data_IF_343584998447
#
_entry.id   IF_343584998447
#
_cell.length_a   1.000
_cell.length_b   1.000
_cell.length_c   1.000
_cell.angle_alpha   90.00
_cell.angle_beta   90.00
_cell.angle_gamma   90.00
#
_symmetry.space_group_name_H-M   'P 1'
#
loop_
_entity.id
_entity.type
_entity.pdbx_description
1 polymer ?
#
# COMPACT_ATOMS: atom_id res chain seq x y z
N UNK A 1 14.60 66.26 -15.85
CA UNK A 1 15.48 65.15 -15.47
C UNK A 1 15.21 63.91 -15.91
N UNK A 2 15.66 63.09 -16.33
CA UNK A 2 15.78 62.04 -17.22
C UNK A 2 15.24 60.43 -16.22
N UNK A 3 14.42 59.78 -16.56
CA UNK A 3 13.52 58.35 -16.55
C UNK A 3 14.85 57.83 -16.63
N UNK A 4 15.49 56.63 -15.78
CA UNK A 4 16.40 55.42 -15.94
C UNK A 4 15.20 54.55 -15.63
N UNK A 5 15.38 54.07 -16.62
CA UNK A 5 14.87 52.61 -17.07
C UNK A 5 15.75 51.85 -16.64
N UNK A 6 15.38 51.02 -15.65
CA UNK A 6 16.43 49.90 -14.59
C UNK A 6 16.16 48.26 -15.49
N UNK A 7 16.84 48.11 -16.61
CA UNK A 7 16.73 46.67 -17.28
C UNK A 7 17.51 46.07 -16.23
N UNK A 8 16.22 44.96 -15.99
CA UNK A 8 16.50 43.23 -15.19
C UNK A 8 16.92 42.46 -15.87
N UNK A 9 18.38 42.57 -16.12
CA UNK A 9 19.44 41.10 -15.99
C UNK A 9 19.15 40.02 -16.18
N UNK A 10 17.93 39.22 -17.04
CA UNK A 10 17.36 37.80 -17.23
C UNK A 10 18.44 36.94 -16.92
N UNK A 11 19.19 36.26 -15.72
CA UNK A 11 20.28 35.66 -15.28
C UNK A 11 19.42 33.83 -16.15
N UNK A 12 19.39 33.61 -17.41
CA UNK A 12 19.25 32.27 -17.18
C UNK A 12 20.29 31.27 -17.06
N UNK A 13 19.66 30.92 -15.72
CA UNK A 13 20.41 29.74 -15.02
C UNK A 13 19.84 28.13 -15.94
N UNK A 14 20.47 28.05 -16.47
CA UNK A 14 20.18 26.33 -17.63
C UNK A 14 20.69 25.74 -16.19
N UNK A 15 19.87 25.36 -15.51
CA UNK A 15 20.72 23.86 -14.66
C UNK A 15 20.05 22.84 -15.62
N UNK A 16 20.97 22.04 -16.34
CA UNK A 16 20.90 21.09 -16.78
C UNK A 16 20.60 20.15 -16.40
N UNK A 17 19.64 19.15 -16.53
CA UNK A 17 19.06 17.77 -16.54
C UNK A 17 20.42 16.64 -15.57
N UNK A 18 20.27 17.10 -14.22
CA UNK A 18 20.96 16.11 -13.83
C UNK A 18 19.69 15.04 -13.33
N UNK A 19 19.21 14.14 -13.44
CA UNK A 19 18.46 13.26 -12.98
C UNK A 19 19.14 11.83 -13.46
N UNK A 20 19.89 11.45 -12.22
CA UNK A 20 19.78 10.04 -12.15
C UNK A 20 18.48 9.16 -12.16
N UNK A 21 18.45 8.14 -12.51
CA UNK A 21 17.13 7.76 -12.23
C UNK A 21 16.84 6.32 -11.39
N UNK A 22 17.38 7.10 -10.24
CA UNK A 22 16.75 6.26 -8.99
C UNK A 22 15.70 6.44 -8.59
N UNK A 23 14.83 6.19 -9.27
CA UNK A 23 13.50 5.72 -9.24
C UNK A 23 13.40 4.64 -8.41
N UNK A 24 12.34 4.83 -7.18
CA UNK A 24 12.06 3.69 -6.10
C UNK A 24 11.27 2.94 -6.73
N UNK A 25 10.98 2.00 -6.61
CA UNK A 25 9.69 0.59 -6.72
C UNK A 25 8.49 1.07 -6.75
N UNK A 26 7.70 1.36 -7.79
CA UNK A 26 6.42 2.12 -7.07
C UNK A 26 5.48 1.29 -7.99
N UNK A 27 3.58 1.73 -7.41
CA UNK A 27 3.51 0.57 -8.20
C UNK A 27 1.51 0.97 -7.91
N UNK A 28 0.97 0.67 -8.99
CA UNK A 28 -0.79 0.89 -8.67
C UNK A 28 -1.27 0.48 -7.95
N UNK A 29 -1.83 1.07 -7.07
CA UNK A 29 -2.64 0.10 -5.79
C UNK A 29 -3.88 0.62 -5.97
N UNK A 30 -4.88 -0.30 -5.88
CA UNK A 30 -5.78 0.08 -5.15
C UNK A 30 -7.07 -0.79 -4.18
N UNK A 31 -7.56 0.19 -3.56
CA UNK A 31 -8.34 -0.17 -1.81
C UNK A 31 -9.62 -0.62 -1.70
N UNK A 32 -10.13 -1.39 -1.54
CA UNK A 32 -11.83 -1.61 -1.10
C UNK A 32 -11.73 -1.63 0.35
N UNK A 33 -13.16 -0.90 0.78
CA UNK A 33 -13.52 -1.66 1.94
C UNK A 33 -15.01 -1.97 2.39
N UNK A 34 -15.00 -3.14 3.03
CA UNK A 34 -16.48 -3.61 2.64
C UNK A 34 -16.70 -4.83 3.72
N UNK A 35 -18.17 -4.74 4.36
CA UNK A 35 -18.86 -5.32 4.91
C UNK A 35 -19.47 -6.81 4.07
N UNK A 36 -19.42 -7.66 5.01
CA UNK A 36 -19.95 -8.87 4.57
C UNK A 36 -21.36 -8.87 4.57
N UNK A 37 -22.09 -9.61 3.29
CA UNK A 37 -23.40 -9.52 3.48
C UNK A 37 -23.82 -10.75 4.58
N UNK A 38 -25.39 -10.86 4.59
CA UNK A 38 -26.15 -11.49 6.15
C UNK A 38 -25.48 -13.30 5.11
N UNK A 39 -25.07 -14.07 6.18
CA UNK A 39 -24.75 -15.54 5.75
C UNK A 39 -23.62 -15.65 5.34
N UNK A 40 -22.52 -14.64 4.50
CA UNK A 40 -21.50 -14.62 3.73
C UNK A 40 -20.23 -14.85 4.70
N UNK A 41 -19.39 -15.71 4.80
CA UNK A 41 -18.08 -15.96 5.32
C UNK A 41 -16.71 -15.50 5.01
N UNK A 42 -15.53 -15.54 5.44
CA UNK A 42 -14.40 -15.65 4.97
C UNK A 42 -14.15 -16.54 3.57
N UNK A 43 -14.86 -17.89 3.96
CA UNK A 43 -14.12 -18.78 3.04
C UNK A 43 -14.82 -18.39 1.81
N UNK A 44 -16.29 -18.27 1.79
CA UNK A 44 -16.73 -17.59 0.31
C UNK A 44 -16.54 -16.57 -0.28
N UNK A 45 -15.70 -15.63 -0.13
CA UNK A 45 -14.57 -14.72 -0.61
C UNK A 45 -13.45 -15.54 -1.04
N UNK A 46 -12.50 -16.50 -0.47
CA UNK A 46 -11.76 -17.11 -0.60
C UNK A 46 -11.62 -17.93 -2.10
N UNK A 47 -13.32 -18.67 -1.71
CA UNK A 47 -14.36 -19.38 -2.75
C UNK A 47 -14.28 -18.79 -4.15
N UNK A 48 -14.72 -17.32 -3.57
CA UNK A 48 -15.03 -16.29 -4.73
C UNK A 48 -13.59 -16.03 -5.69
N UNK A 49 -12.96 -15.89 -5.34
CA UNK A 49 -11.55 -15.52 -5.83
C UNK A 49 -10.82 -16.61 -6.40
N UNK A 50 -10.87 -17.60 -6.02
CA UNK A 50 -10.15 -19.14 -6.56
C UNK A 50 -10.88 -19.48 -7.81
N UNK A 51 -12.58 -19.64 -7.64
CA UNK A 51 -13.34 -20.36 -8.51
C UNK A 51 -13.99 -19.53 -9.43
N UNK A 52 -13.97 -17.88 -9.68
CA UNK A 52 -14.88 -16.99 -10.11
C UNK A 52 -13.37 -15.84 -10.66
N UNK A 53 -12.70 -15.11 -9.66
CA UNK A 53 -12.37 -13.67 -10.02
C UNK A 53 -10.78 -14.52 -10.90
N UNK A 54 -9.98 -15.44 -10.53
CA UNK A 54 -8.94 -16.11 -10.64
C UNK A 54 -8.63 -16.41 -12.07
N UNK A 55 -9.78 -17.05 -12.30
CA UNK A 55 -10.19 -18.07 -14.00
C UNK A 55 -10.30 -16.68 -14.46
N UNK A 56 -11.16 -15.49 -14.46
CA UNK A 56 -12.19 -14.76 -15.00
C UNK A 56 -10.51 -13.75 -15.29
N UNK A 57 -9.35 -13.79 -14.25
CA UNK A 57 -8.33 -12.26 -13.97
C UNK A 57 -7.40 -12.83 -15.19
N UNK A 58 -7.39 -14.46 -15.23
CA UNK A 58 -6.26 -15.09 -16.09
C UNK A 58 -6.75 -15.35 -17.12
N UNK A 59 -7.90 -15.29 -17.82
CA UNK A 59 -7.89 -15.34 -19.22
C UNK A 59 -8.14 -13.60 -19.71
N UNK A 60 -8.34 -12.62 -18.97
CA UNK A 60 -8.92 -11.36 -19.32
C UNK A 60 -8.00 -10.28 -19.27
N UNK A 61 -7.19 -10.25 -17.98
CA UNK A 61 -6.02 -9.48 -17.77
C UNK A 61 -4.60 -9.56 -18.32
N UNK A 62 -4.22 -9.04 -19.18
CA UNK A 62 -3.01 -8.74 -19.86
C UNK A 62 -1.96 -8.50 -18.88
N UNK A 63 -1.80 -8.14 -17.96
CA UNK A 63 -1.01 -7.71 -17.14
C UNK A 63 -0.94 -7.88 -15.75
N UNK A 64 0.49 -8.00 -14.96
CA UNK A 64 0.40 -8.46 -13.73
C UNK A 64 -0.96 -7.65 -12.42
N UNK A 65 -0.80 -8.97 -11.73
CA UNK A 65 -1.90 -8.09 -10.99
C UNK A 65 -2.27 -8.88 -9.30
N UNK A 66 -0.96 -8.60 -7.99
CA UNK A 66 -1.61 -9.15 -7.02
C UNK A 66 -2.94 -8.48 -6.00
N UNK A 67 -3.12 -9.39 -5.10
CA UNK A 67 -4.62 -9.01 -4.52
C UNK A 67 -4.63 -9.81 -3.13
N UNK A 68 -4.78 -8.83 -1.92
CA UNK A 68 -4.77 -9.86 -0.60
C UNK A 68 -6.24 -8.93 0.02
N UNK A 69 -6.64 -9.86 0.64
CA UNK A 69 -7.40 -10.11 1.81
C UNK A 69 -6.86 -9.25 2.88
N UNK A 70 -7.29 -8.42 3.62
CA UNK A 70 -7.37 -7.33 4.71
C UNK A 70 -8.20 -7.93 5.84
N UNK A 71 -8.07 -9.02 7.40
CA UNK A 71 -9.07 -8.96 7.78
C UNK A 71 -8.45 -7.84 9.18
N UNK A 72 -9.02 -6.62 10.09
CA UNK A 72 -8.68 -6.40 10.70
C UNK A 72 -8.32 -7.64 12.10
N UNK A 73 -7.60 -7.14 12.61
CA UNK A 73 -6.80 -8.12 14.13
C UNK A 73 -7.06 -7.48 15.24
N UNK A 74 -5.91 -7.02 14.89
CA UNK A 74 -5.26 -5.68 16.15
C UNK A 74 -5.68 -4.11 16.02
N UNK A 75 -6.88 -3.60 16.43
CA UNK A 75 -7.73 -2.35 16.19
C UNK A 75 -8.06 -1.79 17.12
N UNK A 76 -8.51 -0.66 17.35
CA UNK A 76 -9.75 0.30 18.04
C UNK A 76 -10.90 -0.43 17.47
N UNK A 77 -12.04 -0.89 18.02
CA UNK A 77 -13.07 -1.17 17.62
C UNK A 77 -14.28 0.04 16.92
N UNK A 78 -14.32 1.24 17.51
CA UNK A 78 -14.65 2.55 16.20
C UNK A 78 -13.97 3.09 15.70
N UNK A 79 -12.72 2.74 15.00
CA UNK A 79 -11.91 3.18 14.14
C UNK A 79 -11.89 2.32 12.89
N UNK A 80 -12.05 1.62 13.31
CA UNK A 80 -12.47 0.50 11.29
C UNK A 80 -13.76 -0.58 11.52
N UNK A 81 -14.34 -0.34 10.92
CA UNK A 81 -15.72 -0.35 10.64
C UNK A 81 -16.25 -1.33 9.63
N UNK A 82 -14.74 -1.56 9.04
CA UNK A 82 -15.05 -2.93 8.01
C UNK A 82 -15.23 -4.10 8.33
N UNK A 83 -15.77 -4.90 7.63
CA UNK A 83 -15.23 -6.59 8.05
C UNK A 83 -13.77 -7.02 7.13
N UNK A 84 -13.68 -6.61 5.86
CA UNK A 84 -13.01 -7.09 5.49
C UNK A 84 -12.28 -5.97 4.28
N UNK A 85 -10.93 -5.50 4.15
CA UNK A 85 -10.38 -5.00 2.80
C UNK A 85 -9.78 -5.80 1.87
N UNK A 86 -9.98 -5.09 0.38
CA UNK A 86 -9.39 -5.91 -0.51
C UNK A 86 -7.96 -4.46 -1.17
N UNK A 87 -7.01 -5.49 -1.40
CA UNK A 87 -5.93 -4.61 -2.03
C UNK A 87 -5.55 -5.27 -3.41
N UNK A 88 -5.35 -4.38 -4.22
CA UNK A 88 -4.98 -4.77 -5.47
C UNK A 88 -3.62 -4.31 -5.59
N UNK A 89 -2.66 -4.70 -6.45
CA UNK A 89 -1.56 -4.17 -7.16
C UNK A 89 -1.05 -4.62 -8.24
N UNK A 90 -0.89 -3.57 -9.13
CA UNK A 90 -0.45 -3.95 -10.50
C UNK A 90 0.95 -2.83 -10.76
N UNK A 91 2.06 -2.69 -11.66
CA UNK A 91 2.68 -2.03 -12.27
C UNK A 91 2.86 -0.46 -12.29
N UNK A 92 1.45 -0.48 -12.15
CA UNK A 92 1.66 0.89 -12.30
C UNK A 92 0.07 1.39 -12.60
N UNK A 93 -0.25 2.70 -12.75
CA UNK A 93 -1.92 2.99 -12.60
C UNK A 93 -2.30 2.65 -14.23
N UNK A 94 -1.54 2.87 -15.16
CA UNK A 94 -1.77 2.63 -16.48
C UNK A 94 -2.14 1.35 -16.65
N UNK A 95 -1.56 0.48 -16.06
CA UNK A 95 -2.08 -1.13 -16.05
C UNK A 95 -3.34 -1.99 -14.93
N UNK A 96 -3.68 -0.81 -13.72
CA UNK A 96 -4.56 -0.25 -13.25
C UNK A 96 -5.50 -0.03 -13.85
N UNK A 97 -5.27 0.92 -14.79
CA UNK A 97 -6.48 1.20 -15.53
C UNK A 97 -7.09 0.22 -16.48
N UNK A 98 -6.24 -0.99 -17.16
CA UNK A 98 -6.34 -2.11 -17.87
C UNK A 98 -7.28 -3.28 -17.23
N UNK A 99 -7.13 -3.37 -16.09
CA UNK A 99 -7.25 -4.41 -14.99
C UNK A 99 -8.92 -4.16 -14.74
N UNK A 100 -8.90 -2.47 -14.83
CA UNK A 100 -10.66 -1.78 -14.24
C UNK A 100 -11.72 -1.82 -15.46
N UNK A 101 -10.65 -1.77 -16.46
CA UNK A 101 -11.91 -1.29 -17.75
C UNK A 101 -12.23 -2.99 -18.52
N UNK A 102 -11.52 -4.07 -17.70
CA UNK A 102 -11.87 -5.39 -17.75
C UNK A 102 -12.83 -5.57 -17.12
N UNK A 103 -12.51 -5.11 -15.43
CA UNK A 103 -13.53 -5.47 -14.14
C UNK A 103 -15.16 -4.70 -14.29
N UNK A 104 -15.09 -3.78 -15.53
CA UNK A 104 -16.08 -3.15 -16.17
C UNK A 104 -16.83 -3.34 -17.05
N UNK A 105 -15.99 -4.46 -17.97
CA UNK A 105 -16.68 -4.89 -19.19
C UNK A 105 -17.97 -5.95 -19.10
N UNK A 106 -18.50 -6.58 -19.96
CA UNK A 106 -20.19 -6.73 -20.32
C UNK A 106 -19.25 -8.32 -19.79
N UNK A 107 -18.18 -8.96 -20.26
CA UNK A 107 -17.68 -10.13 -20.47
C UNK A 107 -17.26 -10.71 -18.34
N UNK A 108 -17.12 -8.97 -17.78
CA UNK A 108 -17.04 -9.43 -16.46
C UNK A 108 -18.29 -9.62 -15.60
N UNK A 109 -19.22 -9.30 -16.41
CA UNK A 109 -20.32 -9.40 -15.62
C UNK A 109 -21.43 -10.24 -14.23
N UNK A 110 -21.54 -11.26 -14.86
CA UNK A 110 -21.20 -12.70 -13.82
C UNK A 110 -20.83 -12.87 -12.94
N UNK A 111 -18.92 -12.42 -13.40
CA UNK A 111 -18.13 -11.98 -11.67
C UNK A 111 -18.34 -10.95 -10.84
N UNK A 112 -18.61 -10.03 -11.66
CA UNK A 112 -18.59 -8.68 -10.54
C UNK A 112 -20.27 -9.01 -9.91
N UNK A 113 -21.10 -10.13 -10.44
CA UNK A 113 -22.76 -9.79 -9.89
C UNK A 113 -22.58 -10.80 -8.63
N UNK A 114 -21.52 -11.86 -8.56
CA UNK A 114 -21.20 -12.75 -7.44
C UNK A 114 -20.84 -11.68 -6.74
N UNK A 115 -19.69 -10.88 -7.02
CA UNK A 115 -18.88 -10.37 -6.18
C UNK A 115 -19.64 -9.45 -4.99
N UNK A 116 -21.13 -8.58 -5.41
CA UNK A 116 -22.32 -8.01 -5.32
C UNK A 116 -23.05 -8.52 -4.64
N UNK A 117 -23.00 -10.10 -4.72
CA UNK A 117 -23.56 -11.14 -3.57
C UNK A 117 -23.38 -11.44 -2.44
N UNK A 118 -21.70 -11.56 -2.41
CA UNK A 118 -20.98 -11.29 -1.31
C UNK A 118 -20.54 -10.39 -0.02
N UNK A 119 -20.08 -9.13 -1.32
CA UNK A 119 -20.08 -7.82 0.00
C UNK A 119 -20.26 -6.64 0.08
N UNK A 120 -20.75 -5.65 0.48
CA UNK A 120 -21.48 -4.37 0.31
C UNK A 120 -19.67 -3.18 0.51
N UNK A 121 -19.25 -2.41 -0.56
CA UNK A 121 -17.99 -1.79 -0.18
C UNK A 121 -18.87 -0.32 -0.39
N UNK A 122 -18.32 0.19 0.82
CA UNK A 122 -18.73 1.50 1.11
C UNK A 122 -17.53 2.17 0.73
N UNK A 123 -16.71 2.08 -0.26
CA UNK A 123 -15.31 2.78 -0.45
C UNK A 123 -14.76 1.65 -1.44
N UNK A 124 -14.24 2.66 -2.31
CA UNK A 124 -13.35 2.52 -3.53
C UNK A 124 -11.65 3.43 -3.64
N UNK A 125 -10.57 2.94 -3.40
CA UNK A 125 -9.61 4.11 -3.69
C UNK A 125 -8.77 3.72 -4.12
N UNK A 126 -8.11 4.57 -5.15
CA UNK A 126 -6.45 4.70 -5.60
C UNK A 126 -5.38 4.92 -4.40
N UNK A 127 -4.44 4.36 -4.60
CA UNK A 127 -3.28 4.66 -3.88
C UNK A 127 -1.83 4.57 -5.15
N UNK A 128 -0.82 5.29 -5.32
CA UNK A 128 0.48 4.84 -5.22
C UNK A 128 1.36 4.17 -3.98
N UNK A 129 1.50 2.91 -4.13
CA UNK A 129 2.42 2.45 -3.66
C UNK A 129 4.19 2.54 -3.66
N UNK A 130 4.70 3.24 -2.96
CA UNK A 130 6.00 3.21 -3.00
C UNK A 130 6.63 2.41 -2.10
N UNK A 131 7.67 1.62 -2.47
CA UNK A 131 8.50 0.17 -1.76
C UNK A 131 9.89 1.02 -1.34
N UNK A 132 9.81 1.24 0.37
CA UNK A 132 10.86 0.95 1.13
C UNK A 132 11.42 0.10 1.50
N UNK A 133 11.03 -1.13 1.31
CA UNK A 133 11.70 -2.52 1.41
C UNK A 133 11.18 -3.55 0.72
N UNK A 134 12.05 -4.44 -0.13
CA UNK A 134 11.69 -5.41 -0.80
C UNK A 134 11.73 -6.46 0.07
N UNK A 135 11.06 -7.18 0.69
CA UNK A 135 10.59 -8.36 1.41
C UNK A 135 11.62 -9.48 0.63
N UNK A 136 12.27 -10.05 2.22
CA UNK A 136 13.02 -10.82 1.50
C UNK A 136 12.04 -12.44 1.69
N UNK A 137 11.41 -12.73 2.03
CA UNK A 137 10.21 -13.74 1.96
C UNK A 137 8.87 -13.27 1.55
N UNK A 138 8.98 -14.01 0.42
CA UNK A 138 8.40 -13.33 -0.97
C UNK A 138 6.75 -13.83 -0.56
N UNK A 139 5.36 -12.79 -0.63
CA UNK A 139 4.08 -13.79 -0.87
C UNK A 139 3.93 -14.88 -1.62
N UNK A 140 3.13 -15.87 -0.84
CA UNK A 140 2.78 -17.19 -1.67
C UNK A 140 1.17 -17.17 -1.83
N UNK A 141 0.67 -17.53 -2.85
CA UNK A 141 -0.62 -17.33 -2.84
C UNK A 141 -1.85 -18.26 -2.24
N UNK A 142 -2.42 -18.45 -1.26
CA UNK A 142 -3.23 -19.06 -0.42
C UNK A 142 -2.89 -19.53 1.22
N UNK A 143 -1.44 -17.98 1.12
CA UNK A 143 -1.22 -18.08 2.86
C UNK A 143 -1.17 -16.39 3.21
N UNK A 144 -0.87 -16.91 4.86
CA UNK A 144 -1.43 -15.20 5.08
C UNK A 144 -0.15 -14.42 5.95
N UNK A 145 -0.28 -13.64 5.58
CA UNK A 145 1.19 -12.72 6.51
C UNK A 145 0.28 -11.45 7.96
N UNK A 146 1.19 -10.58 7.55
CA UNK A 146 0.37 -9.46 9.52
C UNK A 146 0.95 -8.29 8.67
N UNK A 147 -0.02 -7.20 8.24
CA UNK A 147 0.24 -6.07 7.92
C UNK A 147 0.30 -5.01 9.13
N UNK A 148 0.54 -4.46 9.17
CA UNK A 148 0.59 -3.34 10.85
C UNK A 148 0.86 -1.92 9.41
N UNK A 149 -0.48 -1.39 9.24
CA UNK A 149 -0.79 -0.05 8.56
C UNK A 149 -0.93 1.20 9.71
N UNK A 150 -0.51 2.57 9.05
CA UNK A 150 -0.26 3.37 9.72
C UNK A 150 -0.42 4.59 9.27
N UNK A 151 -1.48 5.23 9.58
CA UNK A 151 -1.40 6.77 8.81
C UNK A 151 -0.05 7.69 9.76
N UNK A 152 0.96 8.37 8.49
CA UNK A 152 1.84 9.04 8.82
C UNK A 152 2.01 10.39 8.40
N UNK A 153 2.20 11.37 8.82
CA UNK A 153 2.97 12.74 7.99
C UNK A 153 4.44 12.72 8.38
N UNK A 154 4.90 13.44 7.27
CA UNK A 154 6.37 13.62 7.31
C UNK A 154 6.36 15.01 8.34
N UNK A 155 7.56 14.75 9.20
CA UNK A 155 7.96 15.76 10.55
C UNK A 155 8.23 17.53 10.05
N UNK A 156 7.45 18.51 10.30
CA UNK A 156 8.12 19.91 10.02
C UNK A 156 9.17 20.14 9.52
N UNK A 157 9.65 20.73 8.72
CA UNK A 157 11.10 21.14 8.50
C UNK A 157 12.05 19.64 7.64
N UNK A 158 11.18 18.59 7.25
CA UNK A 158 11.26 17.28 6.82
C UNK A 158 10.86 17.71 5.17
N UNK A 159 11.77 16.59 4.39
CA UNK A 159 11.41 16.81 2.77
C UNK A 159 10.81 14.75 2.63
N UNK A 160 10.57 14.58 1.44
CA UNK A 160 10.03 13.28 0.73
C UNK A 160 11.60 12.97 0.65
N UNK A 161 12.57 13.50 0.27
CA UNK A 161 14.04 13.25 0.15
C UNK A 161 14.57 12.90 1.77
N UNK A 162 14.33 13.47 2.45
CA UNK A 162 14.96 13.00 4.07
C UNK A 162 14.72 11.64 4.46
N UNK A 163 13.10 11.23 4.01
CA UNK A 163 12.75 10.37 4.14
C UNK A 163 13.05 9.34 3.62
N UNK A 164 13.39 9.08 2.58
CA UNK A 164 14.05 8.22 1.38
C UNK A 164 15.57 8.35 1.80
N UNK A 165 16.03 9.39 2.73
CA UNK A 165 17.55 9.05 3.02
C UNK A 165 17.89 8.25 4.40
N UNK A 166 16.49 8.30 4.80
CA UNK A 166 16.46 7.60 6.21
C UNK A 166 16.14 5.87 5.89
N UNK A 167 15.68 5.83 4.71
CA UNK A 167 14.94 4.29 4.55
C UNK A 167 16.50 3.01 4.63
N UNK A 168 17.70 3.41 3.95
CA UNK A 168 18.92 2.56 4.17
C UNK A 168 18.73 2.20 5.83
N UNK A 169 19.03 3.33 6.89
CA UNK A 169 19.41 3.13 8.41
C UNK A 169 17.78 2.71 9.11
N UNK A 170 16.45 2.51 8.55
CA UNK A 170 15.71 1.74 8.82
C UNK A 170 15.44 0.66 8.24
N UNK A 171 16.28 0.30 7.36
CA UNK A 171 16.24 -1.03 6.76
C UNK A 171 17.38 -1.93 7.42
N UNK A 172 18.58 -1.52 7.85
CA UNK A 172 19.67 -1.63 8.81
C UNK A 172 19.28 -2.05 10.10
N UNK A 173 18.01 -1.08 10.80
CA UNK A 173 17.53 -1.23 11.98
C UNK A 173 16.56 -2.94 11.37
N UNK A 174 15.90 -3.38 10.98
CA UNK A 174 14.78 -3.47 10.48
C UNK A 174 15.82 -5.56 10.42
N UNK A 175 17.13 -5.28 9.78
CA UNK A 175 17.99 -6.80 9.45
C UNK A 175 18.47 -7.10 10.42
N UNK A 176 18.81 -6.05 11.69
CA UNK A 176 19.02 -6.72 12.69
C UNK A 176 18.35 -7.35 13.69
N UNK A 177 16.74 -6.73 13.64
CA UNK A 177 15.61 -7.70 14.39
C UNK A 177 15.22 -9.21 13.23
N UNK A 178 15.64 -9.14 12.56
CA UNK A 178 15.53 -10.35 11.69
C UNK A 178 14.74 -10.19 11.01
N UNK A 179 13.47 -8.65 10.76
CA UNK A 179 12.62 -8.83 9.94
C UNK A 179 12.84 -9.06 8.55
N UNK A 180 11.52 -9.55 8.19
CA UNK A 180 11.92 -10.95 6.58
C UNK A 180 10.81 -10.09 5.57
N UNK A 181 9.81 -9.73 6.28
CA UNK A 181 8.83 -8.70 5.47
C UNK A 181 9.19 -7.46 4.42
N UNK A 182 8.60 -6.86 3.81
CA UNK A 182 8.43 -5.44 3.13
C UNK A 182 8.39 -4.48 3.90
N UNK A 183 8.24 -2.92 3.33
CA UNK A 183 7.79 -1.64 3.51
C UNK A 183 6.89 -0.64 2.16
N UNK A 184 6.31 -0.08 2.57
CA UNK A 184 5.21 0.41 1.55
C UNK A 184 4.81 1.50 2.13
N UNK A 185 4.63 2.92 1.23
CA UNK A 185 4.33 3.80 1.93
C UNK A 185 2.84 4.23 0.66
N UNK A 186 1.68 4.24 0.72
CA UNK A 186 0.57 3.92 -0.02
C UNK A 186 0.33 5.67 0.40
N UNK A 187 0.36 6.21 -0.71
CA UNK A 187 -0.32 7.91 -0.77
C UNK A 187 -1.37 7.45 -1.63
N UNK A 188 -2.51 8.62 -0.94
CA UNK A 188 -3.66 8.89 -1.56
C UNK A 188 -3.61 9.25 -2.65
N UNK A 189 -4.50 8.79 -3.28
CA UNK A 189 -5.16 9.15 -4.99
C UNK A 189 -6.55 9.86 -5.15
N UNK A 190 -6.87 8.92 -5.97
CA UNK A 190 -8.70 8.92 -6.47
C UNK A 190 -9.46 8.10 -5.63
N UNK A 191 -10.40 8.52 -4.74
CA UNK A 191 -11.57 8.17 -4.01
C UNK A 191 -10.89 7.85 -2.79
N UNK A 192 -9.71 8.66 -1.96
CA UNK A 192 -9.39 8.81 -0.85
C UNK A 192 -9.99 9.81 -0.15
N UNK A 193 -10.60 9.38 1.13
CA UNK A 193 -11.24 11.12 1.78
C UNK A 193 -10.64 12.03 2.13
N UNK A 194 -11.54 13.24 1.64
CA UNK A 194 -10.36 14.54 1.90
C UNK A 194 -10.56 14.55 3.29
N UNK A 195 -10.79 13.86 4.34
CA UNK A 195 -10.68 14.16 5.95
C UNK A 195 -9.66 13.44 5.98
N UNK A 196 -8.66 13.03 5.13
CA UNK A 196 -7.76 11.99 5.41
C UNK A 196 -6.11 13.35 5.78
N UNK A 197 -5.81 13.39 7.43
CA UNK A 197 -4.72 14.13 7.91
C UNK A 197 -3.93 13.87 7.42
N UNK A 198 -3.49 12.15 7.45
CA UNK A 198 -1.80 11.96 6.82
C UNK A 198 -1.12 12.70 5.63
N UNK A 199 -0.03 12.29 5.36
CA UNK A 199 0.41 12.34 4.27
C UNK A 199 0.38 11.09 3.04
N UNK A 200 0.58 9.72 4.02
CA UNK A 200 0.55 8.75 3.49
C UNK A 200 0.58 7.52 5.14
N UNK A 201 -0.33 6.32 4.20
CA UNK A 201 -0.02 5.27 4.83
C UNK A 201 0.89 4.41 4.88
N UNK A 202 1.45 4.32 5.76
CA UNK A 202 2.78 3.25 6.28
C UNK A 202 2.49 1.94 6.44
N UNK A 203 2.55 0.64 5.62
CA UNK A 203 2.66 -0.63 5.69
C UNK A 203 3.78 -1.33 6.05
N UNK A 204 3.70 -1.97 7.05
CA UNK A 204 4.83 -2.98 7.46
C UNK A 204 3.94 -4.15 7.35
N UNK A 205 4.79 -5.08 6.78
CA UNK A 205 4.07 -6.28 6.44
C UNK A 205 5.37 -7.71 7.39
N UNK A 206 4.57 -8.37 8.10
CA UNK A 206 5.25 -9.50 8.80
C UNK A 206 4.46 -11.19 8.26
N UNK A 207 5.88 -11.72 8.30
CA UNK A 207 5.07 -13.35 7.98
C UNK A 207 5.14 -13.90 9.24
N UNK A 208 5.39 -13.67 10.27
CA UNK A 208 4.48 -14.43 11.79
C UNK A 208 4.45 -13.24 13.03
N UNK A 209 3.38 -13.73 13.75
CA UNK A 209 3.41 -13.34 15.05
C UNK A 209 4.36 -12.67 16.44
N UNK A 210 5.30 -13.70 16.35
CA UNK A 210 6.59 -13.84 16.36
C UNK A 210 7.40 -12.42 15.90
N UNK A 211 7.72 -12.38 14.33
CA UNK A 211 8.66 -11.42 13.95
C UNK A 211 7.32 -10.15 14.50
N UNK A 212 6.73 -9.83 14.45
CA UNK A 212 5.76 -8.54 14.90
C UNK A 212 6.27 -7.92 16.16
N UNK A 213 5.96 -9.57 17.07
CA UNK A 213 6.22 -9.19 18.56
C UNK A 213 7.73 -8.68 18.68
N UNK A 214 8.70 -9.54 17.48
CA UNK A 214 10.23 -9.05 18.16
C UNK A 214 10.14 -7.36 18.00
N UNK A 215 9.75 -7.19 17.14
CA UNK A 215 9.75 -5.57 16.88
C UNK A 215 8.58 -4.75 17.83
N UNK A 216 8.18 -5.36 18.12
CA UNK A 216 7.08 -4.40 19.26
C UNK A 216 8.47 -3.83 20.63
N UNK A 217 9.12 -5.72 21.18
CA UNK A 217 9.54 -5.52 22.07
C UNK A 217 10.95 -4.68 21.92
N UNK A 218 11.79 -5.04 21.00
CA UNK A 218 12.38 -4.09 20.71
C UNK A 218 12.11 -2.65 20.86
N UNK A 219 11.21 -1.97 20.05
CA UNK A 219 10.80 -0.49 19.57
C UNK A 219 10.16 -0.48 21.57
N UNK A 220 10.07 -0.99 22.27
CA UNK A 220 9.61 -0.35 23.93
C UNK A 220 11.25 -0.66 24.80
N UNK A 221 11.85 -1.53 24.22
CA UNK A 221 13.48 -1.59 25.38
C UNK A 221 14.31 -1.15 25.02
N UNK A 222 14.47 -0.97 23.54
CA UNK A 222 15.59 0.09 23.10
C UNK A 222 16.68 -0.70 23.16
N UNK A 223 16.55 -2.23 23.09
CA UNK A 223 17.84 -2.69 22.77
C UNK A 223 18.89 -2.45 21.49
N UNK A 224 17.97 -2.49 20.57
CA UNK A 224 18.71 -2.30 19.12
C UNK A 224 18.82 -0.69 18.85
N UNK A 225 19.71 0.20 18.83
CA UNK A 225 19.53 1.52 18.57
C UNK A 225 18.51 1.85 16.84
N UNK A 226 17.69 2.90 17.44
CA UNK A 226 16.88 3.22 16.89
C UNK A 226 17.20 4.53 16.01
N UNK A 227 17.21 4.10 14.28
CA UNK A 227 16.97 5.77 13.69
C UNK A 227 16.49 6.33 13.90
N UNK A 228 16.68 8.01 14.17
CA UNK A 228 15.80 9.09 14.19
C UNK A 228 14.57 9.49 13.36
N UNK A 229 13.67 8.90 13.49
CA UNK A 229 12.30 8.81 12.76
C UNK A 229 12.11 10.66 12.19
N UNK A 230 11.49 10.53 10.70
CA UNK A 230 11.54 11.92 9.90
C UNK A 230 9.93 11.71 10.24
N UNK A 231 9.33 10.70 10.41
CA UNK A 231 7.83 10.67 10.60
C UNK A 231 6.91 10.62 11.73
N UNK A 232 5.76 11.37 11.70
CA UNK A 232 5.16 11.21 12.96
C UNK A 232 3.68 10.44 12.50
N UNK A 233 3.78 9.02 13.03
CA UNK A 233 2.89 8.22 12.74
C UNK A 233 1.78 8.06 13.88
N UNK A 234 0.80 7.30 13.52
CA UNK A 234 -0.63 7.28 14.34
C UNK A 234 0.14 5.65 15.27
N UNK A 235 -1.10 5.06 16.08
CA UNK A 235 -0.76 3.41 16.15
C UNK A 235 -1.41 2.34 15.18
N UNK A 236 -0.52 1.36 14.55
CA UNK A 236 -1.28 0.84 13.66
C UNK A 236 -2.10 -0.14 14.14
N UNK A 237 -2.96 0.06 13.15
CA UNK A 237 -4.48 -1.05 13.06
C UNK A 237 -3.38 -2.71 12.27
N UNK A 238 -3.26 -3.55 12.98
CA UNK A 238 -3.10 -4.92 12.63
C UNK A 238 -3.95 -5.66 11.90
N UNK A 239 -3.64 -6.46 9.98
CA UNK A 239 -4.55 -7.11 9.62
C UNK A 239 -4.02 -7.94 9.37
N UNK A 240 -4.64 -9.62 9.40
CA UNK A 240 -4.35 -10.72 8.26
C UNK A 240 -4.33 -10.55 7.17
N UNK A 241 -3.54 -10.70 6.42
CA UNK A 241 -3.19 -10.11 5.00
C UNK A 241 -3.02 -11.81 4.42
N UNK A 242 -4.34 -12.07 3.56
CA UNK A 242 -4.49 -13.60 2.86
C UNK A 242 -4.29 -13.07 1.49
N UNK A 243 -3.06 -13.60 0.80
CA UNK A 243 -2.39 -13.45 -0.35
C UNK A 243 -3.45 -14.12 -1.22
N UNK A 244 -4.78 -13.87 -1.85
CA UNK A 244 -6.03 -14.48 -2.91
C UNK A 244 -5.49 -14.34 -3.90
N UNK A 245 -4.20 -14.07 -5.06
CA UNK A 245 -3.69 -13.86 -6.25
C UNK A 245 -2.53 -13.33 -6.05
N UNK A 246 -1.83 -13.96 -7.12
CA UNK A 246 -0.14 -13.56 -6.46
C UNK A 246 0.02 -14.30 -8.15
N UNK A 247 -0.34 -12.71 -8.99
CA UNK A 247 1.17 -12.56 -10.09
C UNK A 247 2.31 -11.53 -10.42
N UNK A 248 3.40 -12.01 -10.15
CA UNK A 248 4.16 -10.72 -9.42
C UNK A 248 4.71 -9.95 -10.55
N UNK A 249 5.40 -8.88 -10.17
CA UNK A 249 5.50 -7.96 -10.97
C UNK A 249 6.81 -8.43 -11.49
N UNK A 250 7.64 -7.90 -12.72
CA UNK A 250 8.33 -8.07 -13.69
C UNK A 250 9.67 -6.95 -13.46
#
# INVERSE_FOLDING_TARGET
>A
MKNLLTILFCSLLTLGNLFADDHLPTYGMEGYQCNYKEGVTFDDLVSFMKDDLNPYADKNWPVPYSGFYLTPFLRSGDEVTFDVGWVGFTNNHKDMGIVQDSWFAEESSETFAKWESLTDCSSQAYYMAIEARTPSVTFTEGENSFWAIRSCSINEGKTVQDLLATDKAWNEYMDKLGHTGGVWRWVPVAGTSNSFEGDFLLNISFNSWEEYGSVQDDSFWGVTPRPESVLSCDTPRVYTAFNARNRPFN
#
